data_IF_522802372592
#
_entry.id   IF_522802372592
#
_cell.length_a   1.000
_cell.length_b   1.000
_cell.length_c   1.000
_cell.angle_alpha   90.00
_cell.angle_beta   90.00
_cell.angle_gamma   90.00
#
_symmetry.space_group_name_H-M   'P 1'
#
loop_
_entity.id
_entity.type
_entity.pdbx_description
1 polymer ?
#
# COMPACT_ATOMS: atom_id res chain seq x y z
N UNK A 1 3.07 -21.61 -6.66
CA UNK A 1 2.28 -21.87 -7.79
C UNK A 1 3.11 -22.00 -9.16
N UNK A 2 3.47 -23.01 -10.28
CA UNK A 2 4.51 -23.00 -11.31
C UNK A 2 3.71 -22.64 -12.39
N UNK A 3 4.87 -21.92 -13.40
CA UNK A 3 4.38 -21.39 -14.60
C UNK A 3 3.52 -22.10 -15.80
N UNK A 4 3.41 -23.08 -15.38
CA UNK A 4 2.73 -23.73 -16.35
C UNK A 4 0.83 -23.31 -15.83
N UNK A 5 0.95 -23.58 -15.14
CA UNK A 5 -0.92 -23.00 -14.44
C UNK A 5 -0.75 -21.50 -14.93
N UNK A 6 0.02 -20.81 -15.05
CA UNK A 6 -0.17 -19.10 -15.10
C UNK A 6 -0.45 -19.37 -16.77
N UNK A 7 0.65 -19.97 -17.62
CA UNK A 7 0.46 -20.10 -19.17
C UNK A 7 -0.47 -20.38 -19.48
N UNK A 8 -1.31 -21.27 -18.65
CA UNK A 8 -3.05 -21.73 -19.02
C UNK A 8 -3.61 -20.55 -18.73
N UNK A 9 -3.93 -20.17 -17.53
CA UNK A 9 -4.66 -19.28 -17.13
C UNK A 9 -4.70 -18.29 -18.04
N UNK A 10 -2.89 -17.38 -18.59
CA UNK A 10 -2.92 -16.68 -19.93
C UNK A 10 -3.66 -16.99 -21.11
N UNK A 11 -3.47 -17.94 -21.70
CA UNK A 11 -3.88 -18.89 -22.72
C UNK A 11 -5.62 -18.60 -22.62
N UNK A 12 -5.48 -19.03 -21.85
CA UNK A 12 -7.47 -19.05 -21.31
C UNK A 12 -8.09 -17.41 -21.58
N UNK A 13 -7.28 -16.58 -21.67
CA UNK A 13 -7.56 -15.18 -21.24
C UNK A 13 -8.40 -14.58 -19.91
N UNK A 14 -7.64 -15.26 -19.12
CA UNK A 14 -8.04 -14.72 -17.66
C UNK A 14 -7.12 -13.21 -17.13
N UNK A 15 -7.84 -12.84 -16.29
CA UNK A 15 -7.49 -11.34 -15.79
C UNK A 15 -6.66 -11.54 -14.92
N UNK A 16 -6.18 -10.82 -14.10
CA UNK A 16 -5.67 -10.56 -12.67
C UNK A 16 -6.84 -10.44 -11.74
N UNK A 17 -7.69 -10.16 -12.21
CA UNK A 17 -9.11 -10.13 -11.15
C UNK A 17 -9.64 -11.77 -10.92
N UNK A 18 -9.55 -12.43 -12.31
CA UNK A 18 -10.26 -13.63 -12.62
C UNK A 18 -8.88 -14.62 -11.37
N UNK A 19 -7.42 -14.13 -11.69
CA UNK A 19 -7.05 -15.08 -11.02
C UNK A 19 -6.94 -14.86 -9.42
N UNK A 20 -7.70 -13.96 -9.14
CA UNK A 20 -7.34 -13.43 -8.21
C UNK A 20 -9.18 -14.09 -7.29
N UNK A 21 -9.79 -14.61 -7.62
CA UNK A 21 -10.95 -15.08 -7.45
C UNK A 21 -10.62 -16.67 -7.72
N UNK A 22 -9.85 -17.07 -8.63
CA UNK A 22 -9.68 -18.49 -8.86
C UNK A 22 -8.42 -18.95 -7.72
N UNK A 23 -7.59 -17.97 -7.02
CA UNK A 23 -6.75 -17.92 -5.88
C UNK A 23 -7.85 -17.94 -4.69
N UNK A 24 -8.90 -17.91 -4.51
CA UNK A 24 -9.81 -17.67 -3.54
C UNK A 24 -9.05 -16.51 -2.41
N UNK A 25 -8.60 -15.26 -2.86
CA UNK A 25 -7.84 -14.27 -2.20
C UNK A 25 -9.10 -13.52 -1.46
N UNK A 26 -8.95 -13.03 -0.03
CA UNK A 26 -9.97 -12.65 0.67
C UNK A 26 -8.96 -11.68 1.26
N UNK A 27 -9.38 -10.16 0.69
CA UNK A 27 -8.37 -9.11 1.09
C UNK A 27 -8.75 -8.87 2.79
N UNK A 28 -10.16 -9.01 2.89
CA UNK A 28 -10.43 -9.13 4.67
C UNK A 28 -10.34 -10.30 5.80
N UNK A 29 -9.61 -11.10 5.21
CA UNK A 29 -8.16 -12.15 6.27
C UNK A 29 -7.45 -11.51 6.63
N UNK A 30 -6.96 -11.80 8.13
CA UNK A 30 -6.07 -11.27 8.85
C UNK A 30 -4.95 -11.24 8.79
N UNK A 31 -4.74 -12.34 7.82
CA UNK A 31 -3.12 -13.42 7.16
C UNK A 31 -3.31 -12.86 5.64
N UNK A 32 -3.64 -12.20 4.82
CA UNK A 32 -3.65 -11.65 3.74
C UNK A 32 -2.77 -11.27 2.91
N UNK A 33 -2.11 -10.60 3.59
CA UNK A 33 -0.86 -10.18 3.13
C UNK A 33 0.31 -11.49 3.61
N UNK A 34 0.10 -12.25 4.38
CA UNK A 34 1.04 -13.28 4.69
C UNK A 34 0.36 -14.27 3.79
N UNK A 35 -0.29 -14.34 2.97
CA UNK A 35 -0.84 -15.56 2.25
C UNK A 35 0.30 -15.92 0.25
N UNK A 36 0.51 -17.21 0.80
CA UNK A 36 1.83 -17.52 -0.32
C UNK A 36 0.46 -17.09 -1.90
N UNK A 37 -0.71 -17.36 -1.66
CA UNK A 37 -1.94 -17.27 -3.00
C UNK A 37 -1.54 -15.93 -3.30
N UNK A 38 -1.38 -14.77 -2.33
CA UNK A 38 -1.32 -12.97 -2.50
C UNK A 38 0.22 -13.25 -3.68
N UNK A 39 0.90 -13.94 -3.16
CA UNK A 39 2.74 -13.83 -3.62
C UNK A 39 2.44 -14.54 -5.39
N UNK A 40 1.61 -15.55 -5.69
CA UNK A 40 1.51 -16.48 -6.73
C UNK A 40 0.64 -15.48 -7.89
N UNK A 41 -0.10 -14.57 -7.32
CA UNK A 41 -1.15 -13.72 -7.84
C UNK A 41 -0.48 -12.57 -8.60
N UNK A 42 0.79 -12.08 -7.08
CA UNK A 42 1.44 -10.35 -7.71
C UNK A 42 2.36 -11.39 -9.00
N UNK A 43 2.97 -12.87 -9.30
CA UNK A 43 3.61 -13.29 -10.44
C UNK A 43 2.88 -13.11 -11.58
N UNK A 44 1.73 -13.88 -11.30
CA UNK A 44 0.65 -13.92 -12.82
C UNK A 44 0.41 -12.52 -13.15
N UNK A 45 0.31 -11.45 -12.19
CA UNK A 45 0.11 -9.63 -12.62
C UNK A 45 0.64 -9.22 -13.39
N UNK A 46 1.91 -9.23 -12.94
CA UNK A 46 3.66 -9.42 -13.64
C UNK A 46 3.38 -10.29 -15.05
N UNK A 47 3.33 -11.20 -14.79
CA UNK A 47 3.37 -12.41 -15.77
C UNK A 47 2.29 -11.39 -17.57
N UNK A 48 1.07 -10.77 -16.97
CA UNK A 48 0.09 -10.13 -18.16
C UNK A 48 1.07 -8.26 -17.99
N UNK A 49 2.21 -8.39 -17.28
CA UNK A 49 2.45 -6.58 -18.00
C UNK A 49 1.57 -5.34 -16.93
N UNK A 50 0.64 -6.08 -16.30
CA UNK A 50 0.33 -5.12 -15.30
C UNK A 50 1.04 -4.65 -13.66
N UNK A 51 0.47 -3.75 -13.53
CA UNK A 51 1.22 -3.38 -11.89
C UNK A 51 0.57 -4.14 -10.58
N UNK A 52 0.85 -5.08 -10.66
CA UNK A 52 0.18 -5.78 -9.62
C UNK A 52 -0.31 -4.92 -8.31
N UNK A 53 0.54 -4.05 -7.78
CA UNK A 53 0.41 -3.00 -6.53
C UNK A 53 -0.49 -2.07 -6.37
N UNK A 54 -1.00 -1.50 -8.17
CA UNK A 54 -1.72 -0.44 -8.21
C UNK A 54 -2.89 -1.95 -8.13
N UNK A 55 -3.15 -2.48 -9.10
CA UNK A 55 -4.53 -3.24 -8.70
C UNK A 55 -4.84 -3.63 -7.39
N UNK A 56 -3.73 -4.35 -6.71
CA UNK A 56 -4.36 -4.69 -4.91
C UNK A 56 -4.30 -3.51 -3.91
N UNK A 57 -3.97 -2.26 -4.42
CA UNK A 57 -4.27 -1.15 -3.81
C UNK A 57 -5.47 -0.34 -4.02
N UNK A 58 -5.97 -0.61 -5.27
CA UNK A 58 -7.50 -0.75 -6.09
C UNK A 58 -8.31 -0.94 -5.01
N UNK A 59 -7.97 -3.01 -4.92
CA UNK A 59 -8.98 -3.94 -4.16
C UNK A 59 -9.12 -3.28 -2.48
N UNK A 60 -7.91 -2.91 -2.13
CA UNK A 60 -8.02 -2.85 -0.81
C UNK A 60 -8.68 -1.31 -0.60
N UNK A 61 -8.21 -0.54 -1.41
CA UNK A 61 -9.25 1.12 -1.17
C UNK A 61 -10.38 1.16 -1.19
N UNK A 62 -10.90 -0.04 -1.70
CA UNK A 62 -12.30 -0.14 -1.95
C UNK A 62 -12.86 -0.55 -0.86
N UNK A 63 -12.29 -0.98 0.29
CA UNK A 63 -12.70 -1.36 1.83
C UNK A 63 -11.92 -0.72 2.46
N UNK A 64 -10.98 -0.16 2.73
CA UNK A 64 -10.48 0.50 3.94
C UNK A 64 -10.35 2.36 3.80
N UNK A 65 -10.96 2.92 4.95
CA UNK A 65 -10.36 4.63 4.37
C UNK A 65 -8.75 4.91 4.24
N UNK A 66 -8.81 5.82 3.61
CA UNK A 66 -7.17 6.24 3.00
C UNK A 66 -6.32 6.11 4.78
N UNK A 67 -6.91 6.61 5.63
CA UNK A 67 -6.26 6.36 6.85
C UNK A 67 -6.12 5.18 7.76
N UNK A 68 -7.14 4.27 7.59
CA UNK A 68 -7.36 2.86 7.90
C UNK A 68 -6.18 1.70 6.93
N UNK A 69 -5.85 2.18 5.76
CA UNK A 69 -4.96 1.44 4.84
C UNK A 69 -4.16 1.88 5.37
N UNK A 70 -3.53 2.82 5.53
CA UNK A 70 -1.93 3.45 5.34
C UNK A 70 -1.59 2.60 7.37
N UNK A 71 -2.43 2.99 8.16
CA UNK A 71 -2.31 2.32 9.41
C UNK A 71 -2.42 1.02 9.71
N UNK A 72 -3.28 -0.36 8.36
CA UNK A 72 -2.48 -1.44 8.20
C UNK A 72 -1.00 -1.75 8.12
N UNK A 73 -1.15 -0.94 6.88
CA UNK A 73 0.69 -1.18 5.97
C UNK A 73 1.45 -1.04 6.98
N UNK A 74 1.65 0.10 7.89
CA UNK A 74 2.37 0.81 9.09
C UNK A 74 2.51 -0.67 10.06
N UNK A 75 1.65 -1.02 9.91
CA UNK A 75 1.29 -2.17 11.21
C UNK A 75 2.49 -3.71 10.91
N UNK A 76 1.62 -3.62 9.10
CA UNK A 76 1.73 -5.11 8.37
C UNK A 76 3.53 -4.67 8.74
N UNK A 77 4.06 -3.74 8.36
CA UNK A 77 6.08 -3.72 8.17
C UNK A 77 6.50 -3.92 9.54
N UNK A 78 5.79 -4.16 10.45
CA UNK A 78 6.45 -4.30 11.37
C UNK A 78 6.87 -6.09 11.30
N UNK A 79 5.92 -6.95 10.91
CA UNK A 79 6.68 -8.39 10.45
C UNK A 79 7.11 -8.80 9.24
N UNK A 80 8.29 -9.29 9.44
CA UNK A 80 9.72 -9.38 7.95
C UNK A 80 8.91 -10.14 7.48
N UNK A 81 7.73 -11.10 7.22
CA UNK A 81 7.12 -11.68 6.34
C UNK A 81 6.07 -10.99 5.19
N UNK A 82 5.82 -9.90 5.75
CA UNK A 82 4.60 -8.81 5.29
C UNK A 82 5.84 -7.54 5.07
N UNK A 83 6.64 -7.12 5.72
CA UNK A 83 7.39 -6.06 5.57
C UNK A 83 7.75 -5.53 4.14
N UNK A 84 8.24 -6.61 3.19
CA UNK A 84 8.17 -6.03 1.26
C UNK A 84 7.22 -5.47 1.21
N UNK A 85 6.37 -6.45 0.81
CA UNK A 85 4.78 -6.36 0.47
C UNK A 85 3.98 -4.82 0.90
N UNK A 86 4.20 -4.75 2.34
CA UNK A 86 3.59 -3.57 3.00
C UNK A 86 4.49 -1.95 2.72
N UNK A 87 5.67 -1.97 2.48
CA UNK A 87 6.06 -1.12 2.05
C UNK A 87 5.76 -0.54 0.79
N UNK A 88 5.78 -1.83 0.13
CA UNK A 88 5.44 -1.48 -1.83
C UNK A 88 4.49 -0.79 -1.86
N UNK A 89 3.30 -1.67 -1.24
CA UNK A 89 1.86 -1.31 -0.69
C UNK A 89 1.74 0.50 -0.63
N UNK A 90 2.49 0.76 0.96
CA UNK A 90 2.45 2.02 0.78
C UNK A 90 2.78 3.05 0.19
N UNK A 91 4.41 2.96 -0.65
CA UNK A 91 4.93 3.21 -1.55
C UNK A 91 3.38 3.68 -2.67
N UNK A 92 3.14 3.02 -2.87
CA UNK A 92 2.05 2.76 -4.15
C UNK A 92 0.72 3.45 -3.66
N UNK A 93 0.67 4.55 -2.53
CA UNK A 93 -0.58 4.76 -1.90
C UNK A 93 0.04 6.40 -1.92
N UNK A 94 1.29 6.81 -1.71
CA UNK A 94 1.91 7.76 -1.82
C UNK A 94 2.31 8.35 -2.91
N UNK A 95 2.17 7.40 -4.05
CA UNK A 95 2.05 7.47 -5.68
C UNK A 95 0.74 8.13 -6.35
N UNK A 96 0.14 7.47 -5.42
CA UNK A 96 -1.66 7.71 -5.80
C UNK A 96 -1.90 9.09 -4.92
N UNK A 97 -1.71 9.48 -3.87
CA UNK A 97 -1.77 11.33 -3.40
C UNK A 97 -0.62 12.08 -3.86
N UNK A 98 0.52 12.02 -4.45
CA UNK A 98 1.14 12.82 -4.99
C UNK A 98 0.20 13.24 -6.45
N UNK A 99 -0.07 11.63 -7.31
CA UNK A 99 -0.99 12.25 -8.15
C UNK A 99 -2.15 12.65 -8.24
N UNK A 100 -2.89 12.75 -7.42
CA UNK A 100 -4.44 13.82 -6.61
C UNK A 100 -3.83 14.84 -6.10
N UNK A 101 -2.18 15.52 -6.11
CA UNK A 101 -2.39 16.32 -5.67
C UNK A 101 -2.16 16.94 -4.12
N UNK A 102 -2.06 15.62 -2.96
CA UNK A 102 -2.24 15.85 -2.06
C UNK A 102 -0.78 16.75 -1.00
N UNK A 103 -1.38 17.27 0.07
CA UNK A 103 -0.04 17.97 0.35
C UNK A 103 0.25 17.58 1.88
N UNK A 104 1.44 17.98 2.07
CA UNK A 104 2.38 17.70 3.71
C UNK A 104 1.06 17.75 4.48
N UNK A 105 0.40 18.68 4.70
CA UNK A 105 -1.16 19.60 5.74
C UNK A 105 -1.72 18.41 5.07
N UNK A 106 -2.54 18.14 4.57
CA UNK A 106 -3.85 17.23 4.15
C UNK A 106 -3.46 16.07 4.42
N UNK A 107 -2.16 15.76 4.02
CA UNK A 107 -2.03 14.04 4.97
C UNK A 107 -1.84 13.93 6.44
N UNK A 108 -1.10 14.94 6.80
CA UNK A 108 -1.32 15.50 8.24
C UNK A 108 -2.36 15.35 9.05
N UNK A 109 -3.28 15.79 8.88
CA UNK A 109 -4.49 15.89 9.08
C UNK A 109 -5.43 14.84 8.52
N UNK A 110 -5.18 14.27 7.54
CA UNK A 110 -6.07 12.76 7.33
C UNK A 110 -5.45 11.82 8.59
N UNK A 111 -4.31 11.22 8.92
CA UNK A 111 -3.61 10.50 9.73
C UNK A 111 -3.94 11.20 11.14
N UNK A 112 -4.60 12.14 11.34
CA UNK A 112 -5.20 12.78 12.42
C UNK A 112 -4.14 13.00 13.71
N UNK A 113 -3.01 13.77 12.76
CA UNK A 113 -1.50 13.75 13.70
C UNK A 113 -1.80 14.64 14.94
N UNK A 114 -2.57 16.06 14.27
CA UNK A 114 -2.86 17.24 14.81
C UNK A 114 -3.45 17.08 15.95
N UNK A 115 -4.10 15.71 16.17
CA UNK A 115 -4.92 15.04 17.41
C UNK A 115 -3.74 14.40 18.51
N UNK A 116 -2.67 13.85 18.36
CA UNK A 116 -1.59 13.31 18.71
C UNK A 116 -1.28 14.38 20.36
N UNK A 117 -1.04 15.41 20.03
CA UNK A 117 -0.12 16.21 21.12
C UNK A 117 0.86 15.65 21.23
N UNK A 118 1.56 15.71 22.59
CA UNK A 118 2.90 15.37 23.11
C UNK A 118 3.06 13.95 22.40
N UNK A 119 2.15 12.98 22.15
CA UNK A 119 2.52 11.78 21.47
C UNK A 119 2.91 11.61 20.04
N UNK A 120 3.23 12.96 19.86
CA UNK A 120 2.94 13.14 17.82
C UNK A 120 4.29 12.20 17.06
N UNK A 121 5.45 12.51 17.94
CA UNK A 121 6.66 12.13 17.52
C UNK A 121 7.02 10.30 17.90
N UNK A 122 6.12 9.97 19.07
CA UNK A 122 6.07 8.44 19.23
C UNK A 122 5.06 7.83 18.22
N UNK A 123 4.61 8.13 17.01
CA UNK A 123 3.43 7.71 16.68
C UNK A 123 3.73 7.00 15.23
N UNK A 124 3.66 5.89 14.81
CA UNK A 124 4.37 5.18 13.70
C UNK A 124 3.67 5.83 12.30
N UNK A 125 2.13 7.06 12.19
CA UNK A 125 1.75 7.38 11.91
C UNK A 125 2.20 8.52 11.44
N UNK A 126 3.19 9.41 12.45
CA UNK A 126 4.10 10.66 11.99
C UNK A 126 5.35 9.67 11.51
N UNK A 127 5.61 8.87 11.86
CA UNK A 127 6.64 8.46 10.94
C UNK A 127 6.64 8.21 9.04
N UNK A 128 4.88 7.57 8.96
CA UNK A 128 4.39 7.54 7.53
C UNK A 128 4.36 9.04 6.90
N UNK A 129 3.99 9.88 7.50
CA UNK A 129 3.90 11.15 6.85
C UNK A 129 5.38 11.87 6.39
N UNK A 130 6.32 11.36 7.70
CA UNK A 130 7.26 12.14 7.11
C UNK A 130 7.85 11.33 6.67
N UNK A 131 7.97 10.24 6.05
CA UNK A 131 8.06 9.28 4.69
C UNK A 131 7.25 9.94 3.60
N UNK A 132 6.26 10.48 3.64
CA UNK A 132 5.31 10.74 2.45
C UNK A 132 5.93 12.27 2.23
N UNK A 133 6.38 13.37 3.23
CA UNK A 133 6.83 14.32 2.93
C UNK A 133 8.11 14.23 2.37
N UNK A 134 8.87 13.22 2.53
CA UNK A 134 10.19 13.12 1.72
C UNK A 134 10.42 12.99 0.72
N UNK A 135 8.82 12.53 0.28
CA UNK A 135 8.56 12.27 -1.38
C UNK A 135 8.25 12.86 -1.98
N UNK A 136 6.94 13.78 -0.90
CA UNK A 136 6.68 15.26 -1.93
C UNK A 136 7.64 16.35 -2.50
N UNK A 137 8.54 16.50 -1.14
CA UNK A 137 10.09 17.72 -1.55
C UNK A 137 11.08 16.86 -1.26
N UNK A 138 11.97 16.16 -2.39
CA UNK A 138 13.14 15.45 -2.35
C UNK A 138 14.54 16.42 -1.35
N UNK A 139 14.24 17.95 -1.81
CA UNK A 139 14.92 19.13 -1.55
C UNK A 139 14.80 19.47 -0.17
N UNK A 140 13.39 20.00 0.47
CA UNK A 140 13.42 20.49 1.63
C UNK A 140 12.27 20.11 2.76
N UNK A 141 12.46 18.65 2.56
CA UNK A 141 11.14 17.99 3.41
C UNK A 141 11.20 18.65 4.80
N UNK A 142 12.50 18.97 5.43
CA UNK A 142 12.95 19.43 7.02
C UNK A 142 11.79 20.72 6.85
N UNK A 143 12.19 21.59 6.23
CA UNK A 143 11.21 22.52 5.96
C UNK A 143 9.91 22.70 5.92
N UNK A 144 9.41 21.82 5.17
CA UNK A 144 7.92 21.51 4.43
C UNK A 144 7.46 20.91 6.00
N UNK A 145 8.04 19.98 6.89
CA UNK A 145 7.74 19.64 7.69
C UNK A 145 7.43 20.46 8.94
N UNK A 146 8.15 21.51 8.89
CA UNK A 146 8.14 22.29 9.94
C UNK A 146 6.94 23.64 9.62
N UNK A 147 6.88 23.51 8.62
CA UNK A 147 5.26 24.47 7.97
C UNK A 147 4.19 23.81 8.67
N UNK A 148 4.07 22.53 8.43
CA UNK A 148 2.79 22.32 9.13
C UNK A 148 3.03 21.93 10.82
N UNK A 149 3.66 21.58 11.46
CA UNK A 149 4.05 21.40 12.90
C UNK A 149 4.00 22.95 13.58
#
# INVERSE_FOLDING_TARGET
MGNILFAKWAGDGKTADDAFKLLNLNPKADDFLKSPALRSWVSYAKMLEEDPYKLLLATLSARYTDEGLVRMLVMAKQDPKTRIIASTLEEAQFNRWLSQGENAESIFKLFNLDKEGNKLFESPMFRAWESFVKKLDKTNPDKMMLSVL
#
